data_IF_998204215862
#
_entry.id   IF_998204215862
#
_cell.length_a   1.000
_cell.length_b   1.000
_cell.length_c   1.000
_cell.angle_alpha   90.00
_cell.angle_beta   90.00
_cell.angle_gamma   90.00
#
_symmetry.space_group_name_H-M   'P 1'
#
loop_
_entity.id
_entity.type
_entity.pdbx_description
1 polymer ?
#
# COMPACT_ATOMS: atom_id res chain seq x y z
N UNK A 1 -5.22 8.51 3.96
CA UNK A 1 -4.83 9.62 3.47
C UNK A 1 -3.40 9.02 2.99
N UNK A 2 -3.05 9.01 2.01
CA UNK A 2 -1.37 9.34 1.67
C UNK A 2 -0.60 10.35 2.43
N UNK A 3 0.51 9.98 2.76
CA UNK A 3 1.39 10.93 3.89
C UNK A 3 2.06 12.34 3.19
N UNK A 4 2.29 13.41 3.75
CA UNK A 4 2.57 14.78 3.45
C UNK A 4 3.87 14.50 2.76
N UNK A 5 4.72 13.69 2.65
CA UNK A 5 5.81 13.61 1.63
C UNK A 5 5.33 12.66 0.04
N UNK A 6 4.39 12.91 0.23
CA UNK A 6 3.58 11.88 -1.49
C UNK A 6 4.27 10.63 -1.65
N UNK A 7 4.46 9.76 -0.83
CA UNK A 7 5.46 8.78 -0.32
C UNK A 7 4.58 7.75 0.34
N UNK A 8 3.41 6.90 -0.03
CA UNK A 8 2.43 5.57 0.28
C UNK A 8 3.38 4.25 0.40
N UNK A 9 3.85 4.09 1.25
CA UNK A 9 4.78 3.20 2.04
C UNK A 9 4.00 1.82 1.72
N UNK A 10 3.72 0.33 1.03
CA UNK A 10 3.06 -0.84 0.47
C UNK A 10 4.26 -1.76 0.46
N UNK A 11 3.84 -3.15 0.08
CA UNK A 11 4.88 -4.29 0.48
C UNK A 11 3.77 -5.26 -0.91
N UNK A 12 4.61 -5.55 -1.65
CA UNK A 12 4.43 -6.02 -2.56
C UNK A 12 4.52 -7.69 -1.69
N UNK A 13 2.86 -8.14 -2.37
CA UNK A 13 2.57 -9.32 -1.92
C UNK A 13 2.32 -10.52 -3.41
N UNK A 14 2.84 -9.97 -4.14
CA UNK A 14 2.88 -10.78 -5.10
C UNK A 14 3.34 -12.09 -5.06
N UNK A 15 2.63 -13.23 -5.03
CA UNK A 15 3.35 -14.60 -4.81
C UNK A 15 3.19 -14.83 -3.14
N UNK A 16 2.54 -14.65 -2.91
CA UNK A 16 2.19 -15.09 -0.94
C UNK A 16 1.13 -15.83 -0.82
N UNK A 17 1.06 -16.32 -0.02
CA UNK A 17 0.07 -17.26 0.70
C UNK A 17 -0.64 -15.58 1.72
N UNK A 18 -1.84 -15.90 2.23
CA UNK A 18 -2.53 -15.28 3.10
C UNK A 18 -2.06 -14.99 4.54
N UNK A 19 -1.44 -16.13 4.77
CA UNK A 19 -0.92 -16.47 6.35
C UNK A 19 1.01 -15.06 5.91
N UNK A 20 1.72 -15.32 4.77
CA UNK A 20 2.30 -15.13 4.57
C UNK A 20 3.08 -13.16 4.56
N UNK A 21 1.63 -13.04 3.62
CA UNK A 21 0.86 -11.30 3.62
C UNK A 21 0.55 -11.20 5.31
N UNK A 22 0.18 -11.83 6.33
CA UNK A 22 0.02 -11.14 7.73
C UNK A 22 1.40 -11.28 8.23
N UNK A 23 2.33 -12.33 8.12
CA UNK A 23 3.60 -12.34 9.12
C UNK A 23 4.64 -11.29 8.27
N UNK A 24 4.49 -10.82 6.67
CA UNK A 24 4.72 -9.17 6.41
C UNK A 24 4.36 -8.16 6.68
N UNK A 25 2.94 -8.26 7.70
CA UNK A 25 3.08 -6.96 8.49
C UNK A 25 3.18 -7.20 9.36
N UNK A 26 3.20 -8.34 10.49
CA UNK A 26 3.63 -8.32 11.71
C UNK A 26 4.98 -7.90 11.77
N UNK A 27 6.21 -8.44 11.04
CA UNK A 27 7.45 -8.04 10.73
C UNK A 27 7.81 -6.57 10.54
N UNK A 28 7.07 -6.06 9.86
CA UNK A 28 7.40 -4.78 8.76
C UNK A 28 6.49 -3.52 9.62
N UNK A 29 5.32 -3.89 9.57
CA UNK A 29 4.44 -2.53 10.19
C UNK A 29 3.92 -2.39 11.49
N UNK A 30 3.95 -3.86 12.14
CA UNK A 30 3.53 -3.43 13.49
C UNK A 30 4.69 -2.67 14.40
N UNK A 31 5.74 -3.15 14.35
CA UNK A 31 6.92 -2.97 15.29
C UNK A 31 6.60 -1.01 14.98
N UNK A 32 6.47 -0.43 14.42
CA UNK A 32 6.00 1.04 13.89
C UNK A 32 5.08 1.80 13.85
N UNK A 33 3.62 0.82 13.77
CA UNK A 33 2.59 1.33 13.80
C UNK A 33 1.65 0.64 14.47
N UNK A 34 1.92 -0.10 15.67
CA UNK A 34 0.87 -1.27 16.34
C UNK A 34 0.21 -2.33 15.24
N UNK A 35 -0.74 -3.00 16.07
CA UNK A 35 -1.26 -4.07 15.74
C UNK A 35 -2.02 -3.72 14.68
N UNK A 36 -1.74 -4.64 13.34
CA UNK A 36 -2.12 -4.60 12.24
C UNK A 36 -3.78 -5.03 11.95
N UNK A 37 -4.83 -4.07 12.03
CA UNK A 37 -6.18 -5.42 12.32
C UNK A 37 -6.69 -4.91 11.04
N UNK A 38 -6.31 -4.81 9.78
CA UNK A 38 -6.52 -5.06 8.27
C UNK A 38 -5.49 -4.99 7.36
N UNK A 39 -5.92 -5.15 6.26
CA UNK A 39 -5.09 -5.45 4.51
C UNK A 39 -5.78 -4.71 3.65
N UNK A 40 -5.23 -3.77 2.72
CA UNK A 40 -6.39 -3.59 1.45
C UNK A 40 -5.27 -4.20 0.20
N UNK A 41 -5.39 -4.82 -0.41
CA UNK A 41 -4.47 -5.36 -2.06
C UNK A 41 -4.66 -4.37 -2.96
N UNK A 42 -3.75 -3.76 -4.25
CA UNK A 42 -4.14 -3.30 -5.06
C UNK A 42 -3.23 -3.55 -5.97
N UNK A 43 -3.50 -4.06 -7.45
CA UNK A 43 -2.72 -4.24 -8.35
C UNK A 43 -2.31 -3.25 -8.81
N UNK A 44 -0.79 -3.03 -9.41
CA UNK A 44 0.08 -2.04 -9.71
C UNK A 44 -0.95 -1.61 -11.07
N UNK A 45 -1.69 -2.32 -11.61
CA UNK A 45 -2.62 -1.47 -13.35
C UNK A 45 -3.61 -0.60 -12.57
N UNK A 46 -4.33 -0.72 -10.97
CA UNK A 46 -5.07 0.28 -10.91
C UNK A 46 -4.06 0.97 -10.29
N UNK A 47 -2.59 1.40 -9.23
CA UNK A 47 -2.02 2.57 -9.30
C UNK A 47 -1.70 2.87 -10.34
N UNK A 48 -1.31 2.75 -11.40
CA UNK A 48 -0.80 3.21 -12.90
C UNK A 48 -2.04 4.37 -13.59
N UNK A 49 -3.05 3.42 -13.36
CA UNK A 49 -4.46 3.98 -14.16
C UNK A 49 -5.03 4.99 -13.00
N UNK A 50 -4.90 5.72 -12.25
CA UNK A 50 -4.41 6.56 -11.77
C UNK A 50 -2.95 7.79 -11.45
N UNK A 51 -2.38 7.84 -12.72
CA UNK A 51 -1.13 8.30 -13.02
C UNK A 51 0.15 8.25 -12.04
N UNK A 52 -0.30 7.38 -10.75
CA UNK A 52 0.91 7.30 -9.78
C UNK A 52 2.03 5.92 -9.95
N UNK A 53 2.75 6.32 -9.35
CA UNK A 53 4.12 5.20 -9.95
C UNK A 53 4.26 4.39 -8.37
N UNK A 54 4.71 2.99 -8.67
CA UNK A 54 5.06 2.23 -7.61
C UNK A 54 6.37 2.05 -8.26
N UNK A 55 6.88 2.49 -6.47
CA UNK A 55 8.64 2.68 -6.51
C UNK A 55 9.26 1.45 -5.56
N UNK A 56 9.69 0.41 -6.02
CA UNK A 56 10.43 -0.43 -5.06
C UNK A 56 11.72 -0.10 -4.44
N UNK A 57 11.91 -0.09 -3.44
CA UNK A 57 12.81 -0.17 -2.72
C UNK A 57 14.45 -0.70 -3.10
N UNK A 58 15.11 -0.06 -2.70
CA UNK A 58 16.43 -0.23 -3.09
C UNK A 58 17.06 -1.71 -2.54
N UNK A 59 16.58 -2.19 -1.26
CA UNK A 59 16.59 -4.19 -1.63
C UNK A 59 15.64 -4.48 -2.00
N UNK A 60 15.82 -5.34 -2.74
CA UNK A 60 14.68 -6.18 -3.23
C UNK A 60 14.21 -7.04 -2.33
N UNK A 61 14.68 -7.88 -1.08
CA UNK A 61 14.00 -8.62 -0.85
C UNK A 61 13.28 -7.96 0.39
N UNK A 62 13.60 -7.05 0.88
CA UNK A 62 12.10 -6.11 1.75
C UNK A 62 10.61 -6.62 1.24
N UNK A 63 10.61 -6.34 0.08
CA UNK A 63 8.92 -6.38 -1.30
C UNK A 63 8.53 -4.95 -0.59
N UNK A 64 9.45 -4.08 0.16
CA UNK A 64 8.63 -2.69 -0.04
C UNK A 64 8.90 -1.92 -1.05
N UNK A 65 8.04 -1.18 -1.10
CA UNK A 65 7.64 0.16 -2.02
C UNK A 65 6.82 1.08 -1.74
N UNK A 66 7.06 2.33 -2.27
CA UNK A 66 6.43 3.85 -2.59
C UNK A 66 5.22 3.48 -3.91
N UNK A 67 4.52 3.49 -3.48
CA UNK A 67 3.29 4.66 -4.53
C UNK A 67 3.52 5.89 -3.90
N UNK A 68 3.92 6.97 -5.60
CA UNK A 68 4.80 8.43 -5.37
C UNK A 68 4.04 8.58 -6.39
N UNK A 69 4.09 10.34 -6.91
CA UNK A 69 3.82 11.22 -7.89
C UNK A 69 2.14 11.69 -7.93
N UNK A 70 2.11 11.23 -5.95
CA UNK A 70 0.66 11.88 -5.77
C UNK A 70 0.43 13.11 -6.04
N UNK A 71 -0.60 13.75 -6.19
CA UNK A 71 -1.10 15.65 -7.05
C UNK A 71 -0.37 16.09 -5.21
N UNK A 72 -0.20 17.38 -5.58
CA UNK A 72 0.14 18.25 -4.75
C UNK A 72 -1.44 18.96 -4.17
N UNK A 73 -2.24 19.02 -4.67
CA UNK A 73 -3.36 19.56 -4.27
C UNK A 73 -4.38 18.23 -3.41
N UNK A 74 -4.60 18.84 -2.35
CA UNK A 74 -4.94 17.73 -1.53
C UNK A 74 -6.29 16.97 -1.60
N UNK A 75 -7.34 17.88 -2.47
CA UNK A 75 -8.86 16.81 -2.77
C UNK A 75 -8.48 16.38 -3.76
N UNK A 76 -7.83 16.37 -4.65
CA UNK A 76 -7.06 15.69 -5.54
C UNK A 76 -6.78 14.13 -5.07
N UNK A 77 -5.84 14.35 -4.28
CA UNK A 77 -4.81 13.49 -3.39
C UNK A 77 -5.52 12.70 -2.49
N UNK A 78 -6.86 13.37 -2.07
CA UNK A 78 -7.75 12.75 -1.33
C UNK A 78 -8.92 11.82 -2.16
N UNK A 79 -9.05 12.55 -2.98
CA UNK A 79 -10.27 11.48 -4.23
C UNK A 79 -9.58 10.43 -4.94
N UNK A 80 -8.50 10.32 -4.92
CA UNK A 80 -7.50 9.46 -5.69
C UNK A 80 -7.41 8.01 -4.73
N UNK A 81 -7.23 8.52 -3.45
CA UNK A 81 -6.97 7.70 -2.23
C UNK A 81 -8.36 6.90 -2.06
N UNK A 82 -9.54 7.91 -2.28
CA UNK A 82 -10.92 6.99 -1.90
C UNK A 82 -11.11 5.98 -2.92
N UNK A 83 -10.56 6.42 -4.15
CA UNK A 83 -11.03 5.43 -5.40
C UNK A 83 -10.21 4.45 -5.14
N UNK A 84 -8.68 4.25 -4.92
CA UNK A 84 -7.92 3.52 -4.64
C UNK A 84 -8.63 2.26 -3.38
N UNK A 85 -8.84 3.04 -2.38
CA UNK A 85 -9.37 2.35 -1.61
C UNK A 85 -10.95 1.71 -1.73
N UNK A 86 -11.48 1.88 -2.91
CA UNK A 86 -12.81 1.33 -3.02
C UNK A 86 -12.51 0.29 -3.97
N UNK A 87 -11.07 0.20 -4.96
CA UNK A 87 -10.60 -0.88 -5.67
C UNK A 87 -10.20 -1.88 -5.31
N UNK A 88 -9.75 -1.74 -3.63
CA UNK A 88 -8.82 -2.69 -3.22
C UNK A 88 -9.52 -3.99 -3.03
N UNK A 89 -8.80 -4.91 -3.08
CA UNK A 89 -9.41 -6.38 -2.75
C UNK A 89 -8.35 -7.50 -2.81
N UNK A 90 -8.54 -8.33 -2.21
CA UNK A 90 -9.71 -8.70 -0.87
C UNK A 90 -9.37 -7.52 0.06
N UNK A 91 -10.02 -6.63 0.45
CA UNK A 91 -10.21 -6.33 1.94
C UNK A 91 -10.49 -7.31 3.00
N UNK A 92 -9.45 -7.59 3.90
CA UNK A 92 -9.19 -8.36 4.90
C UNK A 92 -9.11 -8.14 6.37
N UNK A 93 -9.95 -8.14 7.19
CA UNK A 93 -9.47 -8.07 8.89
C UNK A 93 -8.86 -8.79 9.36
N UNK A 94 -8.22 -9.03 9.94
CA UNK A 94 -7.86 -9.21 11.52
C UNK A 94 -8.83 -9.76 12.26
N UNK A 95 -9.14 -11.57 12.21
CA UNK A 95 -10.04 -11.81 13.49
C UNK A 95 -9.41 -12.23 14.38
#
# INVERSE_FOLDING_TARGET
MPPPNLKLSVFLVSNLSDPQIWALAVENVEPARGTVIGRGNLSVSQVVARRLKVSPDVDPTSRHANVIDWPEDRDERATIAKELAADAYPAKMRH
#
